data_IF_721900925942
#
_entry.id   IF_721900925942
#
_cell.length_a   1.000
_cell.length_b   1.000
_cell.length_c   1.000
_cell.angle_alpha   90.00
_cell.angle_beta   90.00
_cell.angle_gamma   90.00
#
_symmetry.space_group_name_H-M   'P 1'
#
loop_
_entity.id
_entity.type
_entity.pdbx_description
1 polymer ?
#
# COMPACT_ATOMS: atom_id res chain seq x y z
N UNK A 1 -22.31 -11.94 -14.26
CA UNK A 1 -21.42 -13.06 -13.27
C UNK A 1 -19.75 -13.07 -14.04
N UNK A 2 -19.45 -12.21 -14.70
CA UNK A 2 -18.19 -12.97 -15.07
C UNK A 2 -16.61 -11.97 -14.64
N UNK A 3 -16.95 -10.91 -13.99
CA UNK A 3 -15.67 -10.30 -13.16
C UNK A 3 -15.07 -10.20 -11.73
N UNK A 4 -16.21 -11.28 -11.18
CA UNK A 4 -15.99 -11.56 -9.69
C UNK A 4 -14.88 -12.31 -9.32
N UNK A 5 -15.06 -13.69 -10.46
CA UNK A 5 -13.97 -14.62 -10.35
C UNK A 5 -12.82 -14.50 -10.18
N UNK A 6 -12.08 -13.08 -11.04
CA UNK A 6 -10.75 -13.21 -11.35
C UNK A 6 -9.56 -12.96 -10.36
N UNK A 7 -10.22 -11.65 -9.14
CA UNK A 7 -9.75 -11.44 -7.98
C UNK A 7 -9.30 -12.14 -7.10
N UNK A 8 -10.46 -13.18 -6.75
CA UNK A 8 -10.35 -14.17 -6.17
C UNK A 8 -8.96 -15.38 -6.31
N UNK A 9 -8.74 -15.74 -7.85
CA UNK A 9 -7.74 -16.06 -8.26
C UNK A 9 -6.53 -15.82 -7.99
N UNK A 10 -6.42 -13.87 -8.36
CA UNK A 10 -5.06 -13.48 -8.51
C UNK A 10 -4.60 -13.98 -6.82
N UNK A 11 -5.36 -13.46 -5.73
CA UNK A 11 -5.00 -13.77 -4.31
C UNK A 11 -4.35 -14.83 -4.05
N UNK A 12 -5.42 -15.87 -3.95
CA UNK A 12 -4.93 -17.53 -4.10
C UNK A 12 -3.57 -18.08 -4.67
N UNK A 13 -3.42 -17.62 -5.95
CA UNK A 13 -2.44 -17.72 -6.71
C UNK A 13 -0.73 -17.01 -6.41
N UNK A 14 -1.27 -16.06 -5.63
CA UNK A 14 0.10 -15.73 -5.08
C UNK A 14 0.07 -16.03 -3.93
N UNK A 15 -0.34 -16.47 -2.51
CA UNK A 15 -0.65 -16.32 -1.29
C UNK A 15 -0.36 -18.09 -1.45
N UNK A 16 -0.86 -18.60 -2.02
CA UNK A 16 -0.85 -20.39 -1.83
C UNK A 16 0.38 -20.84 -2.13
N UNK A 17 1.38 -20.53 -3.23
CA UNK A 17 2.44 -20.83 -4.49
C UNK A 17 3.48 -20.83 -3.76
N UNK A 18 4.02 -20.80 -2.41
CA UNK A 18 5.12 -20.36 -2.06
C UNK A 18 5.60 -21.42 -0.72
N UNK A 19 6.36 -21.85 -1.10
CA UNK A 19 7.75 -23.46 -0.32
C UNK A 19 7.69 -22.06 0.75
N UNK A 20 8.05 -22.66 1.97
CA UNK A 20 8.52 -21.96 3.00
C UNK A 20 9.48 -21.24 2.86
N UNK A 21 10.35 -21.50 2.14
CA UNK A 21 12.08 -21.03 1.47
C UNK A 21 11.74 -19.60 0.89
N UNK A 22 10.35 -19.94 -0.03
CA UNK A 22 10.02 -18.78 -0.79
C UNK A 22 9.21 -17.70 0.24
N UNK A 23 8.69 -18.04 1.38
CA UNK A 23 7.64 -17.48 2.24
C UNK A 23 9.75 -16.42 3.69
N UNK A 24 10.12 -17.12 3.46
CA UNK A 24 11.41 -16.87 4.16
C UNK A 24 12.48 -15.79 3.60
N UNK A 25 12.82 -15.89 2.25
CA UNK A 25 13.17 -15.03 1.13
C UNK A 25 12.59 -13.73 1.13
N UNK A 26 11.20 -13.69 0.85
CA UNK A 26 10.29 -13.11 0.73
C UNK A 26 10.37 -12.40 2.20
N UNK A 27 10.10 -12.57 3.31
CA UNK A 27 10.21 -12.21 4.73
C UNK A 27 11.45 -11.38 4.74
N UNK A 28 12.89 -11.86 4.56
CA UNK A 28 13.55 -11.19 4.18
C UNK A 28 14.22 -10.17 3.64
N UNK A 29 13.69 -9.70 2.25
CA UNK A 29 13.73 -9.42 1.24
C UNK A 29 12.87 -7.93 1.20
N UNK A 30 11.80 -8.21 1.24
CA UNK A 30 10.52 -7.87 1.16
C UNK A 30 9.96 -6.99 2.36
N UNK A 31 10.02 -8.04 3.74
CA UNK A 31 9.53 -7.28 4.93
C UNK A 31 10.73 -6.82 5.40
N UNK A 32 11.87 -7.23 5.85
CA UNK A 32 13.15 -6.85 6.74
C UNK A 32 13.76 -5.79 5.76
N UNK A 33 13.97 -6.35 4.39
CA UNK A 33 15.28 -5.88 4.20
C UNK A 33 14.16 -4.18 3.27
N UNK A 34 13.24 -4.34 2.79
CA UNK A 34 12.65 -2.77 2.50
C UNK A 34 12.27 -2.21 3.60
N UNK A 35 11.82 -2.59 4.71
CA UNK A 35 12.10 -1.77 6.35
C UNK A 35 13.06 -1.07 6.14
N UNK A 36 14.03 -1.79 6.30
CA UNK A 36 15.74 -0.90 6.02
C UNK A 36 16.22 -0.12 5.22
N UNK A 37 15.28 -0.20 3.42
CA UNK A 37 15.08 1.47 2.98
C UNK A 37 14.15 2.54 2.93
N UNK A 38 13.14 1.90 3.44
CA UNK A 38 11.93 2.97 3.68
C UNK A 38 11.70 4.33 3.96
N UNK A 39 13.06 4.36 4.78
CA UNK A 39 13.33 6.09 5.14
C UNK A 39 14.01 6.34 4.00
N UNK A 40 15.40 5.81 3.50
CA UNK A 40 16.12 6.41 2.92
C UNK A 40 14.82 6.89 1.07
N UNK A 41 14.15 5.86 1.37
CA UNK A 41 12.78 5.86 0.07
C UNK A 41 12.17 6.96 0.56
N UNK A 42 11.99 7.57 1.29
CA UNK A 42 11.03 8.81 1.98
C UNK A 42 11.44 10.04 2.22
N UNK A 43 12.98 9.78 2.14
CA UNK A 43 14.16 10.80 1.89
C UNK A 43 14.43 11.79 0.77
N UNK A 44 14.35 11.14 -0.61
CA UNK A 44 14.35 10.84 -1.76
C UNK A 44 13.39 11.60 -2.31
N UNK A 45 12.20 11.13 -1.99
CA UNK A 45 10.99 11.40 -2.33
C UNK A 45 10.42 12.91 -1.80
N UNK A 46 10.65 12.78 -0.31
CA UNK A 46 11.19 14.27 0.71
C UNK A 46 11.73 15.37 -0.10
N UNK A 47 13.11 15.02 -0.38
CA UNK A 47 14.22 16.26 -0.44
C UNK A 47 14.20 16.48 -1.76
N UNK A 48 14.63 15.41 -2.66
CA UNK A 48 14.86 15.59 -3.99
C UNK A 48 13.71 15.82 -5.27
N UNK A 49 12.55 14.61 -4.81
CA UNK A 49 11.57 14.98 -5.81
C UNK A 49 11.11 16.52 -5.81
N UNK A 50 10.00 17.14 -6.68
CA UNK A 50 9.57 18.31 -6.81
C UNK A 50 8.23 18.14 -7.31
N UNK A 51 7.11 17.07 -7.35
CA UNK A 51 6.13 16.66 -7.80
C UNK A 51 5.77 16.80 -6.41
N UNK A 52 4.21 16.85 -6.50
CA UNK A 52 2.88 17.05 -5.60
C UNK A 52 2.47 15.37 -5.18
N UNK A 53 2.20 15.47 -3.95
CA UNK A 53 2.36 13.85 -3.02
C UNK A 53 0.81 14.34 -2.42
N UNK A 54 0.15 13.50 -2.93
CA UNK A 54 -1.02 12.93 -2.46
C UNK A 54 -1.02 11.55 -1.75
N UNK A 55 -1.73 11.19 -0.51
CA UNK A 55 -1.97 10.24 -0.06
C UNK A 55 -3.10 9.51 0.44
N UNK A 56 -3.79 8.75 -0.30
CA UNK A 56 -5.21 8.07 -0.29
C UNK A 56 -5.35 7.32 0.61
N UNK A 57 -5.98 7.34 1.94
CA UNK A 57 -6.38 6.48 2.86
C UNK A 57 -7.33 6.00 2.89
N UNK A 58 -8.04 4.67 3.44
CA UNK A 58 -9.37 4.30 4.15
C UNK A 58 -9.56 4.93 5.45
N UNK A 59 -10.43 5.53 5.41
CA UNK A 59 -10.83 5.55 7.14
C UNK A 59 -11.30 3.95 7.72
N UNK A 60 -11.61 3.10 7.11
CA UNK A 60 -12.03 1.42 7.37
C UNK A 60 -10.37 0.77 7.42
N UNK A 61 -9.61 0.99 7.20
CA UNK A 61 -8.45 0.25 7.07
C UNK A 61 -7.81 -0.18 8.69
N UNK A 62 -8.30 -1.29 8.53
CA UNK A 62 -8.29 -2.10 10.29
C UNK A 62 -6.34 -2.93 10.24
N UNK A 63 -5.78 -2.90 8.63
CA UNK A 63 -4.50 -3.57 8.71
C UNK A 63 -3.86 -2.49 8.94
N UNK A 64 -3.97 -0.89 8.52
CA UNK A 64 -2.78 0.05 8.83
C UNK A 64 -3.70 1.29 8.52
N UNK A 65 -2.98 1.43 10.31
CA UNK A 65 -3.64 2.91 10.85
C UNK A 65 -3.47 3.95 10.21
N UNK A 66 -4.35 4.59 10.26
CA UNK A 66 -4.65 6.25 9.46
C UNK A 66 -3.18 6.69 9.75
N UNK A 67 -2.95 7.27 10.91
CA UNK A 67 -1.54 7.53 11.48
C UNK A 67 -0.20 7.37 10.77
N UNK A 68 -0.30 6.43 10.17
CA UNK A 68 0.99 5.70 9.17
C UNK A 68 0.95 6.72 8.01
N UNK A 69 0.12 7.21 7.38
CA UNK A 69 -0.08 8.43 6.49
C UNK A 69 0.28 9.48 6.82
N UNK A 70 -0.11 9.79 8.12
CA UNK A 70 0.30 11.14 8.82
C UNK A 70 1.67 11.40 9.83
N UNK A 71 2.17 10.25 9.54
CA UNK A 71 3.52 10.15 10.02
C UNK A 71 4.67 10.38 8.49
N UNK A 72 4.07 9.83 7.37
CA UNK A 72 4.24 10.27 6.23
C UNK A 72 4.31 11.94 5.85
N UNK A 73 3.00 12.48 6.10
CA UNK A 73 3.02 13.95 5.88
C UNK A 73 3.83 14.18 7.04
N UNK A 74 4.16 14.04 7.76
CA UNK A 74 4.92 14.68 9.28
C UNK A 74 6.85 14.74 8.70
N UNK A 75 6.71 13.67 7.86
CA UNK A 75 8.40 13.50 7.48
C UNK A 75 8.63 14.58 6.07
N UNK A 76 7.34 14.30 4.77
CA UNK A 76 7.49 14.90 3.87
C UNK A 76 6.06 16.20 3.89
N UNK A 77 6.34 17.22 4.67
CA UNK A 77 5.04 18.27 4.94
C UNK A 77 4.40 18.66 3.81
N UNK A 78 4.93 18.59 2.52
CA UNK A 78 4.58 19.07 1.42
C UNK A 78 3.30 17.49 0.88
N UNK A 79 3.54 16.89 1.34
CA UNK A 79 2.52 15.64 0.87
C UNK A 79 1.00 15.72 1.57
N UNK A 80 -0.04 15.45 0.89
CA UNK A 80 -1.37 15.87 1.19
C UNK A 80 -1.99 14.94 1.49
N UNK A 81 -2.59 13.97 2.68
CA UNK A 81 -2.95 13.10 3.16
C UNK A 81 -4.92 13.67 2.96
N UNK A 82 -5.25 12.48 2.48
CA UNK A 82 -6.62 12.35 1.61
C UNK A 82 -7.32 11.16 2.78
N UNK A 83 -8.10 11.18 3.72
CA UNK A 83 -8.57 10.31 4.29
C UNK A 83 -10.04 9.78 3.47
N UNK A 84 -10.28 8.60 3.01
CA UNK A 84 -11.32 8.68 2.22
C UNK A 84 -13.04 7.72 3.41
N UNK A 85 -13.89 7.98 3.36
CA UNK A 85 -14.89 7.31 4.47
C UNK A 85 -15.50 6.19 3.66
N UNK A 86 -15.57 5.37 4.65
CA UNK A 86 -16.44 4.20 4.05
C UNK A 86 -15.55 3.46 2.81
N UNK A 87 -13.98 3.34 3.46
CA UNK A 87 -13.13 2.34 2.61
C UNK A 87 -12.15 1.75 3.85
N UNK A 88 -11.76 0.68 2.88
CA UNK A 88 -11.05 -0.25 3.65
C UNK A 88 -9.53 -0.53 2.91
N UNK A 89 -8.86 -0.99 3.53
CA UNK A 89 -7.77 -1.81 2.50
C UNK A 89 -7.03 -2.14 1.57
N UNK A 90 -8.62 -2.83 0.97
CA UNK A 90 -8.90 -3.48 -0.08
C UNK A 90 -9.54 -2.19 -1.12
N UNK A 91 -10.62 -1.74 -0.52
CA UNK A 91 -11.83 -0.87 -1.02
C UNK A 91 -11.10 0.19 -1.55
N UNK A 92 -9.92 1.02 -0.94
CA UNK A 92 -9.13 2.66 -1.55
C UNK A 92 -8.89 2.38 -2.78
N UNK A 93 -8.37 1.03 -3.10
CA UNK A 93 -7.78 0.38 -4.40
C UNK A 93 -8.85 -0.28 -5.32
N UNK A 94 -9.59 -0.83 -4.86
CA UNK A 94 -10.15 -1.94 -6.10
C UNK A 94 -12.18 -1.33 -6.18
N UNK A 95 -12.64 -1.63 -7.39
CA UNK A 95 -13.72 -0.88 -7.32
C UNK A 95 -13.66 0.91 -7.74
N UNK A 96 -12.73 1.34 -8.24
CA UNK A 96 -12.48 2.30 -8.57
C UNK A 96 -12.57 2.48 -9.93
N UNK A 97 -12.90 1.73 -10.79
CA UNK A 97 -12.93 1.26 -12.10
C UNK A 97 -14.24 1.74 -12.99
N UNK A 98 -14.34 2.72 -13.70
CA UNK A 98 -15.32 2.88 -14.24
C UNK A 98 -15.54 2.08 -15.09
N UNK A 99 -16.56 1.58 -15.61
CA UNK A 99 -16.81 0.14 -16.80
C UNK A 99 -17.33 1.40 -18.12
N UNK A 100 -15.97 0.78 -18.91
CA UNK A 100 -15.79 1.52 -19.87
C UNK A 100 -16.50 1.14 -20.83
#
# INVERSE_FOLDING_TARGET
>A
MKHICRVRTYLFDCFFLHTHNAAWHTLHNIICGTAGKIEGYLDEVGNRLKCEITIFHGKDDELIPVECSYNVQSRIPRANVKVVENKDHITIVVGRQKAA
#
